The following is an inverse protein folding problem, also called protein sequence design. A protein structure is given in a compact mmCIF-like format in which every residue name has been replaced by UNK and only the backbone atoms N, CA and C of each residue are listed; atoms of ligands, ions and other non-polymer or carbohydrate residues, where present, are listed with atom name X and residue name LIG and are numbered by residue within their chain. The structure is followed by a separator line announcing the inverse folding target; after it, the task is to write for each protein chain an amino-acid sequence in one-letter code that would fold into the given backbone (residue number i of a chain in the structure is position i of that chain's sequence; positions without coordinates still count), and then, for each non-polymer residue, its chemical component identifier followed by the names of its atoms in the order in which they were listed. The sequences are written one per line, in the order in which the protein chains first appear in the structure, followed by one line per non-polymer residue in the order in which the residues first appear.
data_IF_250807763929
#
_entry.id   IF_250807763929
#
_cell.length_a   1.000
_cell.length_b   1.000
_cell.length_c   1.000
_cell.angle_alpha   90.00
_cell.angle_beta   90.00
_cell.angle_gamma   90.00
#
_symmetry.space_group_name_H-M   'P 1'
#
loop_
_entity.id
_entity.type
_entity.pdbx_description
1 polymer ?
#
# COMPACT_ATOMS: atom_id res chain seq x y z
N UNK A 1 29.61 28.91 -0.37
CA UNK A 1 28.39 28.54 -1.28
C UNK A 1 27.78 28.40 -2.63
N UNK A 2 27.82 27.30 -3.15
CA UNK A 2 27.94 26.87 -4.41
C UNK A 2 26.33 26.20 -4.82
N UNK A 3 25.53 26.89 -5.53
CA UNK A 3 24.34 26.30 -6.08
C UNK A 3 24.81 25.36 -7.37
N UNK A 4 24.64 24.18 -7.13
CA UNK A 4 24.29 23.80 -8.86
C UNK A 4 23.13 23.48 -9.00
N UNK A 5 23.07 24.38 -10.48
CA UNK A 5 21.46 24.36 -11.27
C UNK A 5 22.28 23.25 -12.19
N UNK A 6 21.42 22.01 -12.24
CA UNK A 6 21.01 20.90 -13.26
C UNK A 6 20.53 21.37 -14.37
N UNK A 7 20.71 21.78 -15.17
CA UNK A 7 20.52 21.59 -16.77
C UNK A 7 20.28 20.59 -17.02
N UNK A 8 18.78 20.01 -17.98
CA UNK A 8 19.14 18.51 -18.16
C UNK A 8 18.68 18.61 -19.69
N UNK A 9 19.76 18.94 -20.74
CA UNK A 9 19.65 18.43 -22.20
C UNK A 9 19.16 17.63 -22.87
N UNK A 10 17.62 17.82 -23.45
CA UNK A 10 17.38 16.02 -24.18
C UNK A 10 18.00 15.76 -25.07
N UNK A 11 18.67 14.47 -24.61
CA UNK A 11 18.72 13.31 -25.84
C UNK A 11 17.84 12.73 -26.50
N UNK A 12 17.89 12.82 -28.16
CA UNK A 12 16.92 12.45 -29.08
C UNK A 12 17.13 10.40 -28.76
N UNK A 13 16.42 10.05 -28.74
CA UNK A 13 16.82 8.56 -28.77
C UNK A 13 15.27 7.48 -29.42
N UNK A 14 15.91 7.06 -30.54
CA UNK A 14 15.37 6.22 -32.03
C UNK A 14 14.09 5.25 -31.05
N UNK A 15 13.27 5.03 -31.97
CA UNK A 15 11.96 4.24 -31.42
C UNK A 15 12.68 2.54 -31.51
N UNK A 16 12.60 2.04 -30.65
CA UNK A 16 12.81 0.43 -30.02
C UNK A 16 12.68 -0.21 -28.96
N UNK A 17 11.75 -0.76 -28.64
CA UNK A 17 11.55 -1.75 -27.25
C UNK A 17 11.11 -1.34 -26.15
N UNK A 18 9.99 -2.64 -26.01
CA UNK A 18 9.82 -2.93 -24.64
C UNK A 18 8.25 -2.20 -23.59
N UNK A 19 7.36 -2.08 -24.72
CA UNK A 19 5.83 -2.02 -23.85
C UNK A 19 5.89 -2.88 -22.80
N UNK A 20 6.04 -2.18 -21.15
CA UNK A 20 5.93 -2.44 -19.86
C UNK A 20 4.51 -1.87 -18.67
N UNK A 21 3.77 -2.80 -18.80
CA UNK A 21 2.56 -2.80 -17.83
C UNK A 21 1.77 -1.71 -18.49
N UNK A 22 0.96 -1.95 -19.46
CA UNK A 22 -0.58 -0.72 -19.02
C UNK A 22 -2.06 -1.53 -17.96
N UNK A 23 -1.59 -0.28 -17.75
CA UNK A 23 -2.86 0.09 -16.29
C UNK A 23 -4.68 -0.59 -17.03
N UNK A 24 -4.86 -1.55 -16.86
CA UNK A 24 -5.98 -2.42 -17.06
C UNK A 24 -7.10 -1.83 -17.07
N UNK A 25 -7.45 -0.54 -18.03
CA UNK A 25 -8.49 0.21 -17.78
C UNK A 25 -10.03 -0.47 -18.62
N UNK A 26 -10.53 -0.67 -18.31
CA UNK A 26 -11.89 -1.41 -18.89
C UNK A 26 -12.27 -1.71 -19.87
N UNK A 27 -12.03 -3.21 -19.97
CA UNK A 27 -13.03 -4.18 -21.32
C UNK A 27 -13.78 -4.85 -20.47
N UNK A 28 -14.95 -4.39 -20.79
CA UNK A 28 -16.33 -5.69 -20.27
C UNK A 28 -15.68 -7.17 -20.64
N UNK A 29 -15.87 -8.14 -19.94
CA UNK A 29 -16.24 -9.21 -20.02
C UNK A 29 -17.30 -9.50 -19.55
N UNK A 30 -17.87 -10.50 -20.52
CA UNK A 30 -19.29 -11.44 -21.19
C UNK A 30 -19.35 -12.03 -19.57
N UNK A 31 -20.72 -12.41 -18.95
CA UNK A 31 -21.21 -13.22 -18.41
C UNK A 31 -20.84 -14.65 -17.81
N UNK A 32 -20.61 -14.13 -16.13
CA UNK A 32 -19.76 -15.67 -16.10
C UNK A 32 -20.72 -16.92 -15.83
N UNK A 33 -20.82 -17.97 -16.49
CA UNK A 33 -22.14 -19.19 -15.82
C UNK A 33 -21.62 -19.10 -14.50
N UNK A 34 -22.80 -19.84 -14.16
CA UNK A 34 -23.31 -20.87 -13.06
C UNK A 34 -21.72 -21.91 -12.45
N UNK A 35 -21.90 -22.20 -11.36
CA UNK A 35 -21.50 -23.50 -10.66
C UNK A 35 -19.99 -23.64 -10.27
N UNK A 36 -19.72 -23.02 -8.40
CA UNK A 36 -18.59 -23.43 -8.27
C UNK A 36 -18.27 -22.73 -6.76
N UNK A 37 -19.37 -22.97 -5.94
CA UNK A 37 -19.07 -22.74 -4.61
C UNK A 37 -17.80 -23.31 -3.52
N UNK A 38 -17.00 -23.37 -3.21
CA UNK A 38 -16.61 -23.29 -1.99
C UNK A 38 -16.64 -22.39 -1.17
N UNK A 39 -17.10 -22.94 -0.12
CA UNK A 39 -17.30 -22.05 0.79
C UNK A 39 -16.26 -21.94 2.25
N UNK A 40 -15.80 -20.65 2.33
CA UNK A 40 -15.20 -20.11 3.54
C UNK A 40 -16.03 -18.92 3.56
N UNK A 41 -17.38 -18.66 4.24
CA UNK A 41 -18.30 -18.02 4.27
C UNK A 41 -18.53 -16.96 5.86
N UNK A 42 -17.63 -15.84 5.67
CA UNK A 42 -17.31 -14.54 6.81
C UNK A 42 -18.27 -13.87 5.74
N UNK A 43 -19.54 -14.17 6.29
CA UNK A 43 -19.92 -12.63 5.18
C UNK A 43 -19.58 -11.60 6.02
N UNK A 44 -18.97 -10.61 4.97
CA UNK A 44 -18.42 -9.44 5.65
C UNK A 44 -19.92 -8.50 5.06
N UNK A 45 -20.61 -8.28 6.59
CA UNK A 45 -21.63 -6.94 6.21
C UNK A 45 -21.03 -5.69 5.96
N UNK A 46 -21.13 -5.26 4.88
CA UNK A 46 -20.30 -3.38 4.66
C UNK A 46 -22.07 -3.21 4.93
N UNK A 47 -22.34 -2.60 5.94
CA UNK A 47 -23.69 -1.67 5.93
C UNK A 47 -23.48 -0.44 5.39
N UNK A 48 -23.94 0.30 4.27
CA UNK A 48 -23.66 1.23 3.78
C UNK A 48 -25.23 2.30 3.45
N UNK A 49 -25.37 2.63 4.59
CA UNK A 49 -26.22 3.71 4.93
C UNK A 49 -26.23 5.16 3.99
N UNK A 50 -24.87 5.47 3.95
CA UNK A 50 -24.81 6.90 3.40
C UNK A 50 -23.35 7.00 2.60
N UNK A 51 -23.00 8.07 2.29
CA UNK A 51 -21.75 8.71 1.97
C UNK A 51 -21.13 9.06 3.11
N UNK A 52 -19.93 8.10 3.37
CA UNK A 52 -19.38 8.03 4.85
C UNK A 52 -19.92 7.47 5.81
N UNK A 53 -21.00 6.84 6.09
CA UNK A 53 -21.56 6.03 6.92
C UNK A 53 -21.58 4.60 6.77
N UNK A 54 -20.21 4.02 6.41
CA UNK A 54 -20.23 2.70 6.44
C UNK A 54 -19.08 2.03 7.51
N UNK A 55 -20.37 1.53 8.04
CA UNK A 55 -19.74 0.30 9.00
C UNK A 55 -18.55 -0.70 9.09
N UNK A 56 -17.33 -0.64 9.40
CA UNK A 56 -16.76 -2.41 8.88
C UNK A 56 -16.90 -2.38 10.21
N UNK A 57 -17.02 -3.67 10.16
CA UNK A 57 -17.20 -5.28 11.60
C UNK A 57 -15.64 -5.50 12.14
N UNK A 58 -14.78 -4.74 11.45
CA UNK A 58 -13.25 -4.38 11.97
C UNK A 58 -12.81 -2.38 11.80
N UNK A 59 -12.28 -2.58 12.99
CA UNK A 59 -11.38 -1.57 13.22
C UNK A 59 -9.70 -1.40 12.75
N UNK A 60 -9.02 -2.30 12.07
CA UNK A 60 -8.20 -2.69 11.32
C UNK A 60 -7.82 -3.49 10.56
N UNK A 61 -7.22 -3.88 9.06
CA UNK A 61 -7.17 -4.77 7.93
C UNK A 61 -5.48 -5.01 7.57
N UNK A 62 -5.05 -5.73 7.69
CA UNK A 62 -3.64 -6.06 7.24
C UNK A 62 -3.00 -5.26 7.61
N UNK A 63 -3.08 -5.32 9.06
CA UNK A 63 -2.26 -4.32 10.00
C UNK A 63 -2.29 -2.93 9.40
N UNK A 64 -3.54 -2.53 9.11
CA UNK A 64 -4.02 -0.89 8.93
C UNK A 64 -4.70 -0.65 9.57
N UNK A 65 -4.97 0.59 10.49
CA UNK A 65 -6.07 1.24 10.87
C UNK A 65 -6.52 1.94 9.95
N UNK A 66 -7.95 2.03 10.36
CA UNK A 66 -9.49 2.85 9.89
C UNK A 66 -9.02 3.95 9.91
N UNK A 67 -9.02 5.42 9.03
CA UNK A 67 -9.18 6.55 9.87
C UNK A 67 -9.90 7.60 9.15
N UNK A 68 -11.01 8.46 9.39
CA UNK A 68 -11.39 8.99 8.95
C UNK A 68 -10.91 10.01 8.23
N UNK A 69 -10.90 10.39 6.67
CA UNK A 69 -9.96 11.19 6.06
C UNK A 69 -11.05 12.12 4.79
N UNK A 70 -11.11 12.98 4.14
CA UNK A 70 -12.07 13.41 3.16
C UNK A 70 -11.04 13.00 1.61
N UNK A 71 -12.07 12.61 0.64
CA UNK A 71 -11.65 12.05 -0.08
C UNK A 71 -12.76 12.80 -1.15
N UNK A 72 -11.28 13.17 -2.22
CA UNK A 72 -12.02 14.64 -3.21
C UNK A 72 -11.22 14.31 -4.64
N UNK A 73 -11.91 13.88 -5.40
CA UNK A 73 -11.31 13.70 -6.51
C UNK A 73 -10.80 15.06 -7.40
N UNK A 74 -9.77 14.92 -7.76
CA UNK A 74 -9.11 15.80 -8.31
C UNK A 74 -8.83 16.10 -9.77
N UNK A 75 -8.99 16.85 -10.72
CA UNK A 75 -9.46 16.62 -12.28
C UNK A 75 -8.64 15.99 -12.88
N UNK A 76 -8.80 15.69 -14.29
CA UNK A 76 -8.26 14.71 -14.68
C UNK A 76 -6.78 14.99 -14.67
N UNK A 77 -6.08 16.21 -15.24
CA UNK A 77 -5.17 16.92 -15.58
C UNK A 77 -4.10 16.13 -14.83
N UNK A 78 -4.37 16.72 -13.41
CA UNK A 78 -3.99 17.13 -12.12
C UNK A 78 -3.61 15.03 -11.79
N UNK A 79 -4.37 14.41 -11.78
CA UNK A 79 -4.24 12.86 -11.51
C UNK A 79 -3.17 12.21 -12.93
N UNK A 80 -3.23 12.67 -13.77
CA UNK A 80 -2.56 12.24 -14.84
C UNK A 80 -1.12 12.93 -14.57
N UNK A 81 -0.67 14.00 -14.49
CA UNK A 81 0.48 14.67 -13.85
C UNK A 81 0.93 14.08 -12.82
N UNK A 82 0.29 14.02 -11.77
CA UNK A 82 0.76 13.26 -10.63
C UNK A 82 1.24 11.69 -10.52
N UNK A 83 0.54 10.83 -11.59
CA UNK A 83 0.66 9.60 -11.89
C UNK A 83 2.12 9.27 -12.90
N UNK A 84 1.98 10.07 -13.97
CA UNK A 84 3.71 10.34 -14.39
C UNK A 84 4.75 10.46 -14.48
N UNK A 85 4.77 11.50 -13.02
CA UNK A 85 5.77 11.97 -12.39
C UNK A 85 5.72 10.77 -11.13
N UNK A 86 5.04 9.82 -10.63
CA UNK A 86 4.77 8.74 -10.00
C UNK A 86 5.52 7.95 -10.65
N UNK A 87 5.55 7.37 -11.75
CA UNK A 87 5.70 6.55 -12.39
C UNK A 87 7.83 6.81 -12.71
N UNK A 88 7.87 7.58 -13.39
CA UNK A 88 9.41 8.42 -13.61
C UNK A 88 10.09 8.64 -12.46
N UNK A 89 9.74 9.82 -11.64
CA UNK A 89 10.26 10.29 -10.29
C UNK A 89 10.42 9.63 -9.21
N UNK A 90 8.96 9.32 -8.65
CA UNK A 90 8.87 9.44 -7.29
C UNK A 90 9.21 8.06 -6.79
N UNK A 91 8.51 7.07 -7.57
CA UNK A 91 8.66 5.49 -7.59
C UNK A 91 10.17 4.72 -7.38
N UNK A 92 10.76 4.78 -8.51
CA UNK A 92 12.40 4.57 -8.60
C UNK A 92 13.20 5.34 -7.55
N UNK A 93 12.51 6.71 -6.86
CA UNK A 93 13.45 7.28 -5.86
C UNK A 93 13.28 7.07 -4.34
N UNK A 94 12.01 6.42 -4.41
CA UNK A 94 10.87 5.88 -2.80
C UNK A 94 11.70 4.71 -3.21
N UNK A 95 12.30 3.76 -3.97
CA UNK A 95 12.32 2.53 -3.58
C UNK A 95 14.07 2.52 -3.57
N UNK A 96 14.58 3.27 -3.67
CA UNK A 96 16.01 3.80 -3.21
C UNK A 96 16.14 4.13 -2.17
N UNK A 97 15.49 4.90 -1.68
CA UNK A 97 15.20 5.48 -0.05
C UNK A 97 14.72 4.72 0.96
N UNK A 98 13.98 3.59 0.72
CA UNK A 98 13.70 2.31 1.43
C UNK A 98 14.72 1.49 1.74
N UNK A 99 15.48 1.03 0.14
CA UNK A 99 16.92 0.20 0.57
C UNK A 99 17.31 0.45 0.68
N UNK A 100 18.02 1.95 1.62
CA UNK A 100 18.96 2.81 1.82
C UNK A 100 18.28 2.79 3.51
N UNK A 101 17.54 3.12 3.84
CA UNK A 101 16.91 3.38 5.33
C UNK A 101 16.00 2.27 6.25
N UNK A 102 15.79 1.52 5.27
CA UNK A 102 14.67 0.37 5.48
C UNK A 102 14.87 -1.07 5.33
N UNK A 103 16.21 -1.26 4.98
CA UNK A 103 16.91 -2.61 5.17
C UNK A 103 16.18 -3.83 5.90
N UNK A 104 15.85 -3.75 6.82
CA UNK A 104 15.79 -4.38 8.25
C UNK A 104 14.18 -4.91 8.07
N UNK A 105 13.16 -4.20 7.56
CA UNK A 105 12.07 -4.33 7.30
C UNK A 105 11.33 -4.89 6.06
N UNK A 106 12.58 -4.60 5.13
CA UNK A 106 12.87 -5.33 3.84
C UNK A 106 13.03 -6.90 3.82
N UNK A 107 13.86 -6.94 4.49
CA UNK A 107 14.29 -8.53 4.87
C UNK A 107 13.33 -9.62 5.55
N UNK A 108 12.55 -8.32 6.53
CA UNK A 108 11.87 -9.00 7.40
C UNK A 108 10.35 -9.51 6.68
N UNK A 109 10.35 -9.13 4.92
CA UNK A 109 9.23 -9.13 4.09
C UNK A 109 9.40 -10.09 3.51
N UNK A 110 10.96 -10.96 3.38
CA UNK A 110 11.51 -11.77 1.96
C UNK A 110 12.10 -11.14 1.15
N UNK A 111 13.27 -9.65 1.25
CA UNK A 111 13.89 -9.01 0.51
C UNK A 111 14.66 -9.72 -0.18
N UNK A 112 15.28 -10.45 -1.04
CA UNK A 112 16.67 -10.97 -0.78
C UNK A 112 17.43 -9.97 -1.36
N UNK A 113 19.26 -10.52 -1.28
CA UNK A 113 19.87 -9.40 -1.57
C UNK A 113 20.23 -8.71 -2.80
N UNK A 114 19.62 -9.86 -3.70
CA UNK A 114 19.52 -9.16 -5.24
C UNK A 114 18.34 -8.55 -5.52
N UNK A 115 17.03 -8.72 -4.48
CA UNK A 115 16.14 -7.65 -4.89
C UNK A 115 16.47 -5.98 -4.42
N UNK A 116 17.23 -6.36 -3.48
CA UNK A 116 17.81 -4.87 -2.20
C UNK A 116 18.52 -4.19 -2.96
N UNK A 117 19.44 -4.48 -4.19
CA UNK A 117 20.38 -4.23 -5.26
C UNK A 117 19.50 -3.91 -6.38
N UNK A 118 18.02 -4.32 -6.73
CA UNK A 118 17.65 -4.00 -7.71
C UNK A 118 16.42 -2.68 -7.17
N UNK A 119 16.40 -2.41 -5.86
CA UNK A 119 15.61 -1.16 -5.37
C UNK A 119 16.47 -0.05 -4.82
N UNK A 120 17.90 -0.36 -4.85
CA UNK A 120 18.96 0.64 -5.29
C UNK A 120 18.99 1.25 -6.41
N UNK A 121 18.89 0.56 -7.85
CA UNK A 121 18.28 1.05 -9.07
C UNK A 121 17.35 1.81 -9.32
N UNK A 122 16.36 1.90 -8.39
CA UNK A 122 15.11 2.18 -8.75
C UNK A 122 14.43 1.74 -9.24
N UNK A 123 14.59 0.16 -9.20
CA UNK A 123 13.87 -0.69 -10.18
C UNK A 123 12.31 -1.79 -9.13
N UNK A 124 11.42 -1.98 -9.10
CA UNK A 124 10.56 -2.11 -8.50
C UNK A 124 10.88 -4.39 -8.57
N UNK A 125 10.38 -4.83 -7.48
CA UNK A 125 10.27 -6.33 -7.52
C UNK A 125 9.15 -7.04 -7.76
N UNK A 126 9.04 -8.30 -8.35
CA UNK A 126 7.89 -9.40 -8.78
C UNK A 126 7.20 -9.48 -7.26
N UNK A 127 5.83 -9.17 -7.29
CA UNK A 127 4.76 -10.19 -6.18
C UNK A 127 5.08 -8.46 -5.29
N UNK A 128 5.26 -7.31 -5.24
CA UNK A 128 5.50 -6.38 -4.77
C UNK A 128 4.99 -4.76 -5.19
N UNK A 129 4.26 -3.63 -4.48
CA UNK A 129 4.08 -2.75 -5.09
C UNK A 129 4.24 -1.71 -3.88
N UNK A 130 4.58 -0.19 -4.79
CA UNK A 130 4.48 1.18 -3.75
C UNK A 130 3.07 1.70 -3.78
N UNK A 131 2.42 1.24 -2.85
CA UNK A 131 0.91 1.58 -1.99
C UNK A 131 0.76 2.73 -1.93
N UNK A 132 -0.08 4.28 -2.62
CA UNK A 132 -0.29 5.18 -2.08
C UNK A 132 -1.51 5.33 -1.19
N UNK A 133 -1.22 5.40 0.20
CA UNK A 133 -2.18 5.14 1.70
C UNK A 133 -3.41 6.20 1.08
N UNK A 134 -3.18 7.08 0.67
CA UNK A 134 -4.62 8.11 -0.46
C UNK A 134 -4.26 7.98 -1.30
N UNK A 135 -5.07 7.10 -2.23
CA UNK A 135 -4.70 7.17 -3.45
C UNK A 135 -5.08 8.22 -4.26
N UNK A 136 -4.39 8.27 -5.49
CA UNK A 136 -4.52 9.55 -6.00
C UNK A 136 -5.96 10.14 -6.96
N UNK A 137 -6.44 8.96 -6.97
CA UNK A 137 -8.18 9.03 -7.39
C UNK A 137 -9.06 9.86 -6.50
N UNK A 138 -8.34 10.08 -5.26
CA UNK A 138 -8.60 10.93 -4.04
C UNK A 138 -8.51 11.86 -3.37
N UNK A 139 -7.08 12.50 -4.13
CA UNK A 139 -6.55 13.56 -3.92
C UNK A 139 -4.83 13.29 -3.47
N UNK A 140 -4.52 12.05 -3.32
CA UNK A 140 -3.41 11.59 -2.63
C UNK A 140 -2.04 12.81 -3.60
N UNK A 141 -1.23 12.23 -2.87
CA UNK A 141 -0.26 13.11 -3.34
C UNK A 141 1.17 12.09 -3.72
N UNK A 142 2.32 12.57 -4.13
CA UNK A 142 3.67 11.82 -4.49
C UNK A 142 4.62 11.91 -3.21
N UNK A 143 4.44 12.61 -1.91
CA UNK A 143 4.77 12.56 -1.05
C UNK A 143 5.30 11.00 -0.39
N UNK A 144 6.50 11.07 0.01
CA UNK A 144 7.06 9.36 0.66
C UNK A 144 6.24 8.98 1.84
N UNK A 145 5.71 10.16 2.95
CA UNK A 145 4.59 10.01 3.77
C UNK A 145 3.15 8.94 3.28
N UNK A 146 2.97 9.87 2.03
CA UNK A 146 1.72 9.07 1.78
C UNK A 146 2.06 7.95 0.82
N UNK A 147 3.74 7.13 1.05
CA UNK A 147 3.58 5.66 0.09
C UNK A 147 3.90 4.95 1.17
N UNK A 148 3.54 3.63 0.68
CA UNK A 148 4.05 2.34 1.29
C UNK A 148 4.39 0.72 0.44
N UNK A 149 5.54 0.50 0.66
CA UNK A 149 5.98 -0.77 -0.04
C UNK A 149 5.62 -2.18 0.60
N UNK A 150 4.30 -2.29 -0.12
CA UNK A 150 3.87 -3.97 0.03
C UNK A 150 3.77 -4.37 -0.87
N UNK A 151 3.26 -6.21 -0.65
CA UNK A 151 3.51 -6.81 -1.34
C UNK A 151 1.40 -6.77 -1.63
N UNK A 152 1.51 -7.69 -3.41
CA UNK A 152 0.63 -6.95 -3.92
C UNK A 152 -1.06 -7.31 -3.39
N UNK A 153 -1.21 -9.03 -2.92
CA UNK A 153 -2.61 -9.41 -2.17
C UNK A 153 -3.06 -8.49 -1.24
N UNK A 154 -2.17 -8.26 -0.02
CA UNK A 154 -2.66 -7.28 0.97
C UNK A 154 -2.67 -5.95 0.52
N UNK A 155 -2.17 -5.51 -0.90
CA UNK A 155 -2.40 -3.83 -1.70
C UNK A 155 -3.94 -4.26 -2.20
N UNK A 156 -4.09 -5.56 -2.95
CA UNK A 156 -5.98 -5.36 -3.44
C UNK A 156 -6.59 -5.43 -2.48
N UNK A 157 -6.30 -5.49 -1.78
CA UNK A 157 -7.29 -6.03 -0.23
C UNK A 157 -7.43 -5.10 0.15
N UNK A 158 -7.18 -3.89 0.56
CA UNK A 158 -6.87 -2.82 1.06
C UNK A 158 -7.74 -1.34 -0.15
N UNK A 159 -8.00 -1.54 -1.43
CA UNK A 159 -9.10 -1.16 -2.42
C UNK A 159 -10.04 -1.70 -2.48
N UNK A 160 -10.67 -3.20 -2.84
CA UNK A 160 -11.83 -3.72 -2.83
C UNK A 160 -12.48 -3.82 -1.40
N UNK A 161 -11.44 -4.12 -0.34
CA UNK A 161 -13.04 -4.42 0.74
C UNK A 161 -12.69 -3.12 1.42
N UNK A 162 -12.34 -2.14 1.38
CA UNK A 162 -12.18 -1.10 2.31
C UNK A 162 -12.38 0.69 1.26
N UNK A 163 -11.60 0.64 0.19
CA UNK A 163 -11.45 2.11 -0.47
C UNK A 163 -13.21 1.72 -2.00
N UNK A 164 -12.94 0.91 -2.37
CA UNK A 164 -13.77 0.98 -3.44
C UNK A 164 -15.39 0.76 -2.97
N UNK A 165 -15.50 0.32 -2.05
CA UNK A 165 -17.03 0.14 -1.57
C UNK A 165 -17.60 1.49 -1.64
N UNK A 166 -16.79 2.43 -0.87
CA UNK A 166 -17.04 3.59 -0.07
C UNK A 166 -17.41 4.57 -1.30
N UNK A 167 -16.48 4.40 -2.29
CA UNK A 167 -16.45 5.57 -3.47
C UNK A 167 -17.75 5.18 -4.72
N UNK A 168 -17.89 4.14 -4.70
CA UNK A 168 -18.74 3.19 -5.96
C UNK A 168 -20.12 4.26 -6.63
N UNK A 169 -20.41 4.56 -5.39
CA UNK A 169 -22.28 4.91 -5.76
C UNK A 169 -21.96 6.52 -5.39
N UNK A 170 -20.83 6.95 -4.86
CA UNK A 170 -20.88 8.78 -4.47
C UNK A 170 -19.71 9.91 -5.42
N UNK A 171 -20.73 10.74 -5.43
CA UNK A 171 -19.73 12.14 -6.64
C UNK A 171 -18.77 12.43 -5.39
N UNK A 172 -17.59 11.82 -5.77
CA UNK A 172 -16.22 12.17 -4.95
C UNK A 172 -15.69 13.17 -5.19
N UNK A 173 -16.41 14.16 -6.44
CA UNK A 173 -15.81 15.42 -6.84
C UNK A 173 -16.42 16.78 -5.51
N UNK A 174 -17.28 16.54 -5.22
CA UNK A 174 -18.01 17.04 -4.02
C UNK A 174 -17.10 16.79 -2.52
N UNK A 175 -16.20 15.98 -2.37
CA UNK A 175 -15.61 15.59 -1.47
C UNK A 175 -16.56 14.66 -0.43
N UNK A 176 -15.52 13.66 -0.31
CA UNK A 176 -16.79 12.27 0.56
C UNK A 176 -15.90 12.26 1.88
N UNK A 177 -16.21 12.16 3.27
CA UNK A 177 -15.59 11.14 4.32
C UNK A 177 -15.29 10.04 4.05
N UNK A 178 -14.26 9.44 4.02
CA UNK A 178 -14.61 8.30 3.87
C UNK A 178 -13.47 7.43 5.14
N UNK A 179 -13.67 6.00 4.81
CA UNK A 179 -12.46 5.31 6.14
C UNK A 179 -11.45 4.68 5.09
N UNK A 180 -10.39 5.30 5.31
CA UNK A 180 -8.80 5.25 4.70
C UNK A 180 -8.29 3.84 5.33
N UNK A 181 -7.50 2.82 5.07
CA UNK A 181 -6.83 2.04 5.77
C UNK A 181 -5.19 3.06 5.80
N UNK A 182 -4.56 3.23 6.80
CA UNK A 182 -3.39 3.98 7.31
C UNK A 182 -2.79 3.63 8.24
N UNK A 183 -1.35 4.08 7.74
CA UNK A 183 0.36 3.18 8.35
C UNK A 183 1.13 3.98 8.38
N UNK A 184 1.75 4.70 9.28
CA UNK A 184 2.68 5.64 9.54
C UNK A 184 4.02 5.05 8.89
N UNK A 185 4.12 3.58 8.55
CA UNK A 185 5.79 2.87 8.38
C UNK A 185 5.32 3.05 6.58
N UNK A 186 6.79 3.24 5.96
CA UNK A 186 6.56 3.36 4.36
C UNK A 186 7.11 1.77 4.24
N UNK A 187 7.38 0.93 4.40
CA UNK A 187 7.16 -0.85 4.45
C UNK A 187 6.19 -1.48 5.43
N UNK A 188 6.08 -2.32 4.35
CA UNK A 188 4.45 -2.95 4.97
C UNK A 188 4.95 -3.71 5.98
N UNK A 189 4.70 -4.13 6.84
CA UNK A 189 4.47 -5.26 8.16
C UNK A 189 3.57 -6.00 8.62
N UNK A 190 3.75 -7.43 8.26
CA UNK A 190 2.64 -8.18 8.26
C UNK A 190 2.21 -8.43 9.74
N UNK A 191 0.76 -8.43 9.94
CA UNK A 191 0.48 -8.38 11.52
C UNK A 191 0.67 -9.50 12.03
N UNK A 192 1.00 -9.55 13.14
CA UNK A 192 1.30 -11.07 13.68
C UNK A 192 -0.15 -11.81 13.84
N UNK A 193 -0.19 -13.30 13.35
CA UNK A 193 -1.38 -13.93 13.95
C UNK A 193 -1.71 -14.08 15.21
N UNK A 194 -2.76 -14.65 15.73
CA UNK A 194 -2.93 -14.99 17.11
C UNK A 194 -2.09 -15.57 17.68
N UNK A 195 -1.04 -16.85 17.28
CA UNK A 195 -0.71 -17.91 17.85
C UNK A 195 0.78 -17.55 18.04
N UNK A 196 1.07 -16.37 16.73
CA UNK A 196 2.60 -15.13 17.06
C UNK A 196 2.31 -14.31 18.20
N UNK A 197 1.00 -13.95 18.27
CA UNK A 197 1.13 -12.73 19.16
C UNK A 197 0.98 -13.38 20.68
N UNK A 198 0.56 -14.50 20.73
CA UNK A 198 1.07 -15.11 21.81
C UNK A 198 2.12 -15.97 22.55
N UNK A 199 2.69 -16.30 21.55
CA UNK A 199 4.20 -16.92 21.47
C UNK A 199 5.26 -15.03 21.67
N UNK A 200 5.16 -14.06 20.86
CA UNK A 200 5.75 -12.60 21.12
C UNK A 200 5.83 -12.29 22.57
N UNK A 201 4.53 -12.53 23.48
CA UNK A 201 4.82 -11.85 24.66
C UNK A 201 5.52 -12.44 25.58
N UNK A 202 6.43 -11.88 26.08
CA UNK A 202 7.69 -12.64 26.99
C UNK A 202 6.93 -13.08 28.32
N UNK A 203 7.29 -14.31 28.46
CA UNK A 203 6.45 -15.51 29.11
C UNK A 203 7.27 -15.14 30.27
N UNK A 204 6.51 -14.24 31.19
CA UNK A 204 6.95 -13.52 32.32
C UNK A 204 7.24 -15.39 33.60
N UNK A 205 6.87 -16.11 33.43
CA UNK A 205 8.08 -17.21 33.85
C UNK A 205 9.63 -17.50 33.90
N UNK A 206 9.82 -16.43 32.60
CA UNK A 206 11.16 -16.66 32.82
C UNK A 206 11.49 -15.68 33.30
N UNK A 207 11.31 -14.56 33.45
CA UNK A 207 11.85 -13.38 34.70
C UNK A 207 11.90 -13.64 36.18
N UNK A 208 10.86 -15.03 36.52
CA UNK A 208 10.61 -15.19 37.47
C UNK A 208 11.30 -16.74 38.05
N UNK A 209 11.98 -17.01 37.21
CA UNK A 209 12.92 -18.23 37.35
C UNK A 209 14.30 -17.38 37.14
N UNK A 210 14.98 -16.14 36.83
CA UNK A 210 15.81 -15.69 37.11
C UNK A 210 16.21 -14.95 38.16
N UNK A 211 14.75 -14.30 39.21
CA UNK A 211 14.85 -14.08 40.68
C UNK A 211 15.54 -15.13 41.93
N UNK A 212 14.82 -16.14 41.45
CA UNK A 212 14.91 -17.15 42.54
C UNK A 212 16.49 -17.60 42.34
N UNK A 213 17.32 -17.74 41.31
CA UNK A 213 19.05 -18.03 41.18
C UNK A 213 19.85 -16.75 41.80
N UNK A 214 19.20 -15.84 42.31
CA UNK A 214 20.01 -14.86 42.35
C UNK A 214 20.02 -14.38 43.87
N UNK A 215 19.03 -15.33 44.47
CA UNK A 215 19.09 -15.25 45.97
C UNK A 215 19.14 -16.39 46.86
N UNK A 216 20.29 -17.71 46.14
CA UNK A 216 20.81 -18.33 46.28
C UNK A 216 22.73 -18.57 46.42
#
# INVERSE_FOLDING_TARGET
MAQDNYTHTKRSRKKGGLAIYGYNNGKKKDKPSEAGTENLSGKMQVEVKGAGDVRFNFIAINGFTLIDKEYKTPSKRSREMTREDFKKNVRPAFLKYIAEHHEPQLRKLGVSDAGLERMKKGLGLNGYNVHHKLPIHGGGTNDFSNLIFMPIPPHDELHNKVINPQIKNFDTRMGVVIKLPWRDGMVWERPLNSREKAQSKPTMMVARMKQKAAER
#
